data_IF_660650750647
#
_entry.id   IF_660650750647
#
_cell.length_a   1.000
_cell.length_b   1.000
_cell.length_c   1.000
_cell.angle_alpha   90.00
_cell.angle_beta   90.00
_cell.angle_gamma   90.00
#
_symmetry.space_group_name_H-M   'P 1'
#
loop_
_entity.id
_entity.type
_entity.pdbx_description
1 polymer ?
#
# COMPACT_ATOMS: atom_id res chain seq x y z
N UNK A 1 3.90 -27.32 -11.43
CA UNK A 1 3.94 -26.67 -10.28
C UNK A 1 3.18 -24.84 -10.28
N UNK A 2 4.21 -24.72 -11.39
CA UNK A 2 2.87 -23.16 -11.61
C UNK A 2 1.52 -23.14 -12.53
N UNK A 3 1.70 -24.89 -12.51
CA UNK A 3 0.56 -25.58 -13.35
C UNK A 3 -0.50 -25.78 -12.45
N UNK A 4 -0.36 -25.03 -11.37
CA UNK A 4 -1.77 -25.55 -10.10
C UNK A 4 -2.46 -23.95 -9.40
N UNK A 5 -1.68 -22.92 -10.28
CA UNK A 5 -2.56 -21.71 -9.77
C UNK A 5 -2.46 -21.19 -7.98
N UNK A 6 -1.31 -22.00 -7.74
CA UNK A 6 -1.10 -21.42 -6.34
C UNK A 6 0.22 -20.42 -6.48
N UNK A 7 -0.55 -19.17 -6.52
CA UNK A 7 0.04 -17.63 -5.98
C UNK A 7 1.08 -17.79 -4.62
N UNK A 8 2.20 -18.26 -5.01
CA UNK A 8 3.06 -18.32 -3.45
C UNK A 8 3.08 -16.24 -3.34
N UNK A 9 2.54 -16.29 -2.09
CA UNK A 9 3.22 -14.77 -1.71
C UNK A 9 4.37 -15.06 -0.95
N UNK A 10 5.36 -14.18 -1.63
CA UNK A 10 6.81 -14.40 -1.02
C UNK A 10 7.25 -13.16 0.01
N UNK A 11 7.46 -13.82 1.10
CA UNK A 11 7.77 -12.94 2.31
C UNK A 11 8.87 -13.37 2.68
N UNK A 12 10.02 -12.58 2.47
CA UNK A 12 11.32 -12.22 2.80
C UNK A 12 11.75 -12.64 4.41
N UNK A 13 10.48 -12.22 5.49
CA UNK A 13 11.18 -11.71 6.61
C UNK A 13 11.78 -10.68 7.47
N UNK A 14 11.99 -9.82 6.58
CA UNK A 14 12.39 -8.16 7.00
C UNK A 14 11.44 -7.54 8.03
N UNK A 15 11.79 -7.61 9.18
CA UNK A 15 10.96 -6.66 9.95
C UNK A 15 10.49 -5.24 10.24
N UNK A 16 9.45 -4.98 10.24
CA UNK A 16 9.12 -3.64 9.69
C UNK A 16 9.55 -2.62 10.24
N UNK A 17 10.43 -2.42 11.27
CA UNK A 17 11.38 -1.20 11.86
C UNK A 17 12.92 -1.23 11.09
N UNK A 18 13.03 -2.62 10.28
CA UNK A 18 14.10 -2.55 9.12
C UNK A 18 13.78 -1.94 8.15
N UNK A 19 12.34 -2.23 7.42
CA UNK A 19 11.58 -1.31 6.57
C UNK A 19 11.81 0.28 6.21
N UNK A 20 11.41 0.31 7.75
CA UNK A 20 11.42 1.84 8.33
C UNK A 20 12.93 2.71 8.38
N UNK A 21 13.73 1.92 8.58
CA UNK A 21 15.43 1.98 8.46
C UNK A 21 16.15 2.11 7.30
N UNK A 22 15.35 1.73 6.18
CA UNK A 22 15.69 1.67 4.49
C UNK A 22 14.92 2.57 4.13
N UNK A 23 13.49 2.76 4.70
CA UNK A 23 12.96 3.65 3.85
C UNK A 23 13.51 5.55 4.05
N UNK A 24 13.90 5.62 5.05
CA UNK A 24 14.72 6.55 5.76
C UNK A 24 15.58 7.12 4.79
N UNK A 25 17.16 6.13 4.40
CA UNK A 25 17.72 5.69 3.66
C UNK A 25 17.50 6.43 2.32
N UNK A 26 16.73 5.80 1.82
CA UNK A 26 16.38 5.95 0.24
C UNK A 26 15.20 7.10 0.25
N UNK A 27 14.55 7.63 1.15
CA UNK A 27 13.76 8.80 0.73
C UNK A 27 12.50 8.87 0.27
N UNK A 28 12.27 9.71 -0.32
CA UNK A 28 11.00 9.79 -1.11
C UNK A 28 11.82 9.18 -2.67
N UNK A 29 10.86 8.61 -3.02
CA UNK A 29 10.97 8.31 -4.82
C UNK A 29 9.47 7.64 -5.20
N UNK A 30 8.98 8.32 -6.45
CA UNK A 30 7.74 7.57 -6.70
C UNK A 30 8.24 6.52 -7.88
N UNK A 31 9.09 6.73 -8.59
CA UNK A 31 9.85 5.36 -9.68
C UNK A 31 9.81 4.08 -8.80
N UNK A 32 10.94 4.28 -7.92
CA UNK A 32 10.89 3.14 -6.63
C UNK A 32 10.03 2.76 -6.55
N UNK A 33 8.91 3.35 -5.37
CA UNK A 33 7.59 3.23 -5.01
C UNK A 33 6.63 2.23 -5.97
N UNK A 34 6.21 2.72 -7.18
CA UNK A 34 5.80 2.12 -8.21
C UNK A 34 6.51 0.77 -9.05
N UNK A 35 7.80 0.59 -8.76
CA UNK A 35 8.52 -0.77 -9.41
C UNK A 35 8.11 -1.42 -8.03
N UNK A 36 8.48 -0.90 -6.89
CA UNK A 36 8.58 -2.31 -5.58
C UNK A 36 7.10 -2.64 -5.31
N UNK A 37 6.08 -1.46 -5.57
CA UNK A 37 4.36 -1.98 -5.59
C UNK A 37 3.91 -3.39 -6.47
N UNK A 38 4.67 -3.10 -7.71
CA UNK A 38 4.40 -4.32 -8.74
C UNK A 38 4.47 -5.60 -8.24
N UNK A 39 5.87 -5.62 -7.10
CA UNK A 39 6.29 -6.88 -6.98
C UNK A 39 5.00 -7.35 -5.96
N UNK A 40 5.11 -9.53 -5.98
CA UNK A 40 4.31 -9.73 -4.72
C UNK A 40 4.96 -10.19 -3.46
N UNK A 41 6.17 -9.52 -3.56
CA UNK A 41 6.54 -9.57 -2.08
C UNK A 41 6.27 -8.73 -0.73
N UNK A 42 5.78 -8.90 0.46
CA UNK A 42 5.04 -8.52 1.35
C UNK A 42 5.77 -6.93 1.32
N UNK A 43 7.16 -7.26 1.81
CA UNK A 43 8.10 -6.30 2.19
C UNK A 43 8.46 -4.87 1.13
N UNK A 44 8.45 -5.62 -0.03
CA UNK A 44 8.58 -4.47 -1.09
C UNK A 44 7.37 -3.51 -1.10
N UNK A 45 6.14 -4.51 -1.24
CA UNK A 45 4.60 -3.35 -0.90
C UNK A 45 4.88 -2.64 0.05
N UNK A 46 5.50 -2.96 1.29
CA UNK A 46 5.02 -2.43 2.47
C UNK A 46 5.76 -0.78 2.16
N UNK A 47 7.55 -1.56 2.04
CA UNK A 47 8.37 -0.46 1.86
C UNK A 47 7.68 0.89 0.66
N UNK A 48 7.01 0.56 -0.65
CA UNK A 48 6.18 1.32 -1.41
C UNK A 48 5.42 2.70 -0.86
N UNK A 49 4.66 1.84 0.61
CA UNK A 49 3.65 2.73 0.92
C UNK A 49 4.71 3.60 1.76
N UNK A 50 5.91 3.54 2.32
CA UNK A 50 7.11 4.34 3.10
C UNK A 50 7.50 5.43 2.47
N UNK A 51 7.77 5.09 0.94
CA UNK A 51 8.69 5.75 0.24
C UNK A 51 7.84 6.50 -1.10
N UNK A 52 6.44 6.30 -1.31
CA UNK A 52 5.58 7.05 -2.05
C UNK A 52 5.69 8.72 -2.01
N UNK A 53 5.87 9.55 -3.04
CA UNK A 53 5.94 10.97 -2.46
C UNK A 53 4.15 11.32 -2.21
N UNK A 54 3.40 11.71 -0.92
CA UNK A 54 2.38 12.06 -0.90
C UNK A 54 1.68 12.99 -2.10
N UNK A 55 2.50 13.61 -2.45
CA UNK A 55 2.61 15.24 -3.54
C UNK A 55 1.98 14.16 -4.76
N UNK A 56 2.57 12.79 -4.95
CA UNK A 56 2.73 12.11 -5.94
C UNK A 56 1.49 11.10 -6.02
N UNK A 57 1.13 10.72 -4.94
CA UNK A 57 -0.30 9.96 -5.12
C UNK A 57 -1.37 10.54 -5.44
N UNK A 58 -1.68 10.01 -6.98
CA UNK A 58 -3.06 10.38 -7.50
C UNK A 58 -4.06 9.21 -6.95
N UNK A 59 -5.38 9.80 -7.87
CA UNK A 59 -6.32 9.18 -6.83
C UNK A 59 -6.52 7.41 -7.92
N UNK A 60 -6.05 7.87 -9.43
CA UNK A 60 -6.12 6.78 -9.84
C UNK A 60 -4.96 5.47 -9.41
N UNK A 61 -4.26 6.42 -8.82
CA UNK A 61 -2.70 5.65 -8.59
C UNK A 61 -3.23 4.88 -6.90
N UNK A 62 -4.23 5.29 -6.64
CA UNK A 62 -4.79 4.85 -5.06
C UNK A 62 -6.06 4.26 -5.56
N UNK A 63 -6.61 3.93 -6.60
CA UNK A 63 -7.35 2.71 -6.67
C UNK A 63 -7.13 1.45 -7.54
N UNK A 64 -6.02 1.68 -8.42
CA UNK A 64 -4.73 0.48 -8.43
C UNK A 64 -4.16 -0.01 -7.65
N UNK A 65 -3.71 0.49 -6.53
CA UNK A 65 -3.10 -0.21 -5.16
C UNK A 65 -4.28 -0.33 -4.53
N UNK A 66 -4.88 0.06 -3.87
CA UNK A 66 -6.50 -0.84 -3.36
C UNK A 66 -6.97 -1.61 -4.13
N UNK A 67 -7.05 -2.09 -5.22
CA UNK A 67 -7.46 -3.67 -5.59
C UNK A 67 -6.65 -4.57 -5.90
N UNK A 68 -4.99 -4.05 -5.70
CA UNK A 68 -4.29 -4.92 -5.61
C UNK A 68 -3.87 -5.45 -3.97
N UNK A 69 -4.56 -4.76 -2.93
CA UNK A 69 -4.62 -5.51 -1.63
C UNK A 69 -5.20 -6.28 -1.17
N UNK A 70 -5.04 -7.13 -0.65
CA UNK A 70 -5.27 -8.68 -0.32
C UNK A 70 -5.47 -9.27 1.13
N UNK A 71 -4.77 -8.30 2.38
CA UNK A 71 -4.55 -8.70 3.42
C UNK A 71 -5.07 -7.28 4.39
N UNK A 72 -5.56 -7.62 5.68
CA UNK A 72 -5.22 -6.19 6.07
C UNK A 72 -3.79 -5.31 6.65
N UNK A 73 -2.75 -5.94 6.70
CA UNK A 73 -1.59 -5.20 7.51
C UNK A 73 -1.34 -4.97 5.99
N UNK A 74 -1.38 -4.81 4.84
CA UNK A 74 -0.90 -4.29 3.49
C UNK A 74 -2.36 -2.62 3.60
N UNK A 75 -3.47 -2.63 4.14
CA UNK A 75 -4.03 -1.48 3.73
C UNK A 75 -3.78 -0.72 4.99
N UNK A 76 -3.57 -1.56 6.66
CA UNK A 76 -3.61 -0.51 7.68
C UNK A 76 -2.23 0.32 7.31
N UNK A 77 -1.06 -0.36 6.61
CA UNK A 77 0.29 0.53 6.14
C UNK A 77 0.37 1.49 4.88
N UNK A 78 -0.54 0.82 4.14
CA UNK A 78 -1.29 1.74 3.02
C UNK A 78 -1.63 3.23 3.50
N UNK A 79 -2.93 2.85 4.09
CA UNK A 79 -3.13 4.08 4.72
C UNK A 79 -2.79 4.81 5.81
N UNK A 80 -1.86 4.31 6.93
CA UNK A 80 -1.03 5.30 7.81
C UNK A 80 0.21 5.49 7.00
N UNK A 81 0.95 5.24 6.22
CA UNK A 81 2.05 5.67 5.73
C UNK A 81 1.60 6.79 4.58
N UNK A 82 0.53 6.76 3.98
CA UNK A 82 0.35 7.40 3.01
C UNK A 82 -1.02 7.60 2.50
N UNK A 83 -1.94 7.21 2.59
CA UNK A 83 -3.15 7.93 1.86
C UNK A 83 -3.95 8.66 3.30
N UNK A 84 -3.50 8.86 4.49
CA UNK A 84 -4.04 9.73 5.37
C UNK A 84 -3.87 10.92 5.04
N UNK A 85 -2.77 11.48 3.81
CA UNK A 85 -2.29 12.34 4.22
C UNK A 85 -1.93 12.96 2.85
N UNK A 86 -2.94 12.51 1.99
CA UNK A 86 -3.18 12.94 0.82
C UNK A 86 -4.42 14.45 0.36
N UNK A 87 -4.34 15.36 -0.30
CA UNK A 87 -5.21 16.04 0.13
C UNK A 87 -6.74 15.94 -0.42
N UNK A 88 -7.13 14.94 -1.13
CA UNK A 88 -8.41 13.98 -1.31
C UNK A 88 -9.20 13.11 -0.13
N UNK A 89 -8.30 12.85 0.22
CA UNK A 89 -8.04 11.71 1.77
C UNK A 89 -9.74 11.60 2.21
N UNK A 90 -10.43 12.96 3.11
CA UNK A 90 -11.71 12.74 2.95
C UNK A 90 -12.58 12.39 1.95
N UNK A 91 -12.44 12.54 0.48
CA UNK A 91 -13.13 11.82 -0.35
C UNK A 91 -13.22 10.64 -0.60
N UNK A 92 -11.89 10.29 -0.54
CA UNK A 92 -11.43 8.28 -0.79
C UNK A 92 -12.33 7.68 0.46
N UNK A 93 -12.15 8.24 1.93
CA UNK A 93 -13.08 7.89 3.06
C UNK A 93 -14.75 7.59 3.17
N UNK A 94 -14.98 8.99 2.73
CA UNK A 94 -16.75 8.45 2.66
C UNK A 94 -16.94 7.88 1.43
N UNK A 95 -16.49 7.82 0.23
CA UNK A 95 -16.78 6.52 -0.65
C UNK A 95 -16.35 5.01 -0.36
N UNK A 96 -15.22 4.75 0.22
CA UNK A 96 -15.24 3.52 0.46
C UNK A 96 -15.83 3.14 1.83
N UNK A 97 -16.12 3.68 2.72
CA UNK A 97 -16.94 3.61 3.83
C UNK A 97 -18.07 3.08 3.26
N UNK A 98 -18.83 3.45 2.25
CA UNK A 98 -20.20 3.15 1.63
C UNK A 98 -19.94 2.03 0.69
N UNK A 99 -18.55 1.54 0.27
CA UNK A 99 -18.65 0.09 -0.15
C UNK A 99 -19.10 -1.37 0.50
N UNK A 100 -19.19 -2.54 0.51
CA UNK A 100 -19.56 -3.90 0.58
C UNK A 100 -18.08 -4.30 0.56
N UNK A 101 -16.79 -3.83 0.86
CA UNK A 101 -15.92 -4.23 0.31
C UNK A 101 -14.79 -4.36 1.91
N UNK A 102 -14.57 -4.94 2.74
CA UNK A 102 -13.93 -5.32 3.86
C UNK A 102 -12.58 -4.14 3.50
N UNK A 103 -11.30 -4.58 3.13
CA UNK A 103 -10.48 -3.56 3.19
C UNK A 103 -11.05 -2.34 2.93
N UNK A 104 -11.62 -2.16 1.65
CA UNK A 104 -12.45 -0.34 1.40
C UNK A 104 -12.54 0.03 2.88
N UNK A 105 -13.62 -0.85 3.82
CA UNK A 105 -14.02 0.19 4.74
C UNK A 105 -13.26 0.37 6.18
N UNK A 106 -12.08 -0.96 6.05
CA UNK A 106 -11.14 -0.91 6.66
C UNK A 106 -10.14 1.00 6.70
N UNK A 107 -9.91 0.86 5.37
CA UNK A 107 -9.11 1.78 4.55
C UNK A 107 -10.06 3.05 5.17
N UNK A 108 -10.88 3.14 5.18
CA UNK A 108 -11.88 4.45 5.68
C UNK A 108 -12.41 4.95 7.16
N UNK A 109 -11.67 3.68 7.75
CA UNK A 109 -12.28 3.89 8.93
C UNK A 109 -10.68 4.46 9.45
N UNK A 110 -9.56 4.72 8.94
CA UNK A 110 -7.86 4.68 9.20
C UNK A 110 -7.65 6.01 8.35
N UNK A 111 -8.37 6.58 7.77
CA UNK A 111 -8.31 7.57 6.95
C UNK A 111 -8.37 8.89 8.28
#
# INVERSE_FOLDING_TARGET
MRDKGIDYKINWGVPLMELKRMSTEYGKDYDLAIELWKDHVRECKLLATMIMPVDKMLPEITDIWMESVDNQELVEQLVFNLLQYVNYAPVIAYQWMAENRPYYQIAAYHI
#
